data_IF_239612053714
#
_entry.id   IF_239612053714
#
_cell.length_a   1.000
_cell.length_b   1.000
_cell.length_c   1.000
_cell.angle_alpha   90.00
_cell.angle_beta   90.00
_cell.angle_gamma   90.00
#
_symmetry.space_group_name_H-M   'P 1'
#
loop_
_entity.id
_entity.type
_entity.pdbx_description
1 polymer ?
#
# COMPACT_ATOMS: atom_id res chain seq x y z
N UNK A 1 28.63 34.08 -7.79
CA UNK A 1 27.74 32.97 -7.64
C UNK A 1 28.27 32.01 -6.83
N UNK A 2 27.79 32.06 -5.70
CA UNK A 2 27.79 31.03 -4.52
C UNK A 2 27.03 29.40 -5.23
N UNK A 3 28.19 28.55 -5.21
CA UNK A 3 27.58 27.17 -6.05
C UNK A 3 26.56 26.44 -4.61
N UNK A 4 25.39 25.68 -5.63
CA UNK A 4 24.43 25.47 -4.08
C UNK A 4 25.52 24.07 -4.00
N UNK A 5 25.89 23.93 -2.89
CA UNK A 5 26.36 22.84 -2.18
C UNK A 5 25.68 21.41 -2.14
N UNK A 6 24.32 21.64 -2.32
CA UNK A 6 23.30 20.22 -2.22
C UNK A 6 22.97 20.07 -4.04
N UNK A 7 23.36 20.67 -5.11
CA UNK A 7 23.35 20.64 -6.77
C UNK A 7 23.55 19.49 -6.88
N UNK A 8 24.36 19.05 -6.19
CA UNK A 8 24.99 17.32 -6.83
C UNK A 8 23.67 16.16 -6.26
N UNK A 9 23.36 16.42 -4.90
CA UNK A 9 22.42 15.35 -4.31
C UNK A 9 21.15 16.05 -4.69
N UNK A 10 20.39 17.03 -5.33
CA UNK A 10 19.59 17.59 -5.83
C UNK A 10 19.35 16.69 -7.30
N UNK A 11 20.40 16.53 -7.83
CA UNK A 11 20.38 15.77 -9.41
C UNK A 11 20.92 14.48 -8.91
N UNK A 12 21.35 13.85 -7.84
CA UNK A 12 21.60 12.46 -8.25
C UNK A 12 19.90 11.69 -8.08
N UNK A 13 19.34 12.52 -6.43
CA UNK A 13 18.47 11.91 -5.81
C UNK A 13 17.11 12.29 -6.88
N UNK A 14 16.83 13.39 -7.49
CA UNK A 14 16.22 13.32 -8.58
C UNK A 14 16.09 12.51 -9.99
N UNK A 15 17.45 11.98 -10.37
CA UNK A 15 17.36 11.13 -10.93
C UNK A 15 17.06 9.91 -10.72
N UNK A 16 17.54 9.25 -9.54
CA UNK A 16 16.97 7.94 -8.91
C UNK A 16 15.53 7.90 -8.57
N UNK A 17 14.47 9.01 -8.48
CA UNK A 17 13.48 9.27 -8.69
C UNK A 17 12.57 9.13 -9.82
N UNK A 18 12.92 9.86 -10.77
CA UNK A 18 12.70 9.73 -12.22
C UNK A 18 12.98 8.70 -12.71
N UNK A 19 14.26 7.93 -12.76
CA UNK A 19 14.67 6.48 -13.38
C UNK A 19 13.53 5.14 -12.59
N UNK A 20 13.16 5.81 -11.17
CA UNK A 20 12.14 4.60 -10.63
C UNK A 20 10.97 5.11 -11.39
N UNK A 21 10.84 5.71 -11.48
CA UNK A 21 9.29 6.40 -11.97
C UNK A 21 9.29 5.95 -13.02
N UNK A 22 10.03 6.02 -14.11
CA UNK A 22 9.82 5.78 -15.30
C UNK A 22 9.95 3.93 -15.89
N UNK A 23 11.06 3.73 -14.60
CA UNK A 23 10.94 1.66 -14.87
C UNK A 23 9.03 1.30 -14.32
N UNK A 24 8.94 1.81 -13.17
CA UNK A 24 7.34 1.43 -12.78
C UNK A 24 6.07 1.70 -13.49
N UNK A 25 6.08 3.14 -14.47
CA UNK A 25 5.40 3.58 -15.52
C UNK A 25 5.86 2.26 -16.33
N UNK A 26 6.71 1.88 -17.44
CA UNK A 26 7.24 1.35 -18.23
C UNK A 26 6.75 -0.19 -17.80
N UNK A 27 6.96 -0.68 -16.77
CA UNK A 27 6.60 -1.91 -16.22
C UNK A 27 5.27 -2.29 -16.70
N UNK A 28 4.63 -0.82 -16.07
CA UNK A 28 3.08 -1.19 -15.74
C UNK A 28 1.98 -0.81 -17.34
N UNK A 29 2.21 -0.21 -18.26
CA UNK A 29 2.57 -0.41 -19.83
C UNK A 29 3.34 -1.09 -20.61
N UNK A 30 4.61 -2.19 -20.56
CA UNK A 30 4.98 -3.06 -21.15
C UNK A 30 4.56 -3.97 -20.90
N UNK A 31 4.43 -4.16 -19.52
CA UNK A 31 3.85 -5.79 -18.90
C UNK A 31 2.47 -5.67 -18.60
N UNK A 32 1.58 -5.43 -19.26
CA UNK A 32 0.14 -5.60 -18.99
C UNK A 32 -0.23 -6.80 -18.09
N UNK A 33 -0.83 -6.43 -17.35
CA UNK A 33 -1.28 -8.27 -16.51
C UNK A 33 -2.26 -8.49 -17.59
N UNK A 34 -2.37 -9.45 -18.13
CA UNK A 34 -3.19 -10.34 -18.87
C UNK A 34 -4.55 -10.35 -18.51
N UNK A 35 -6.05 -9.93 -19.11
CA UNK A 35 -7.21 -10.43 -18.40
C UNK A 35 -7.45 -11.87 -17.86
N UNK A 36 -7.97 -12.36 -17.09
CA UNK A 36 -8.28 -13.64 -16.58
C UNK A 36 -7.29 -14.64 -15.95
N UNK A 37 -6.04 -13.96 -15.51
CA UNK A 37 -4.68 -14.65 -15.02
C UNK A 37 -5.09 -14.41 -13.42
N UNK A 38 -5.79 -13.39 -12.73
CA UNK A 38 -5.52 -13.34 -11.43
C UNK A 38 -6.61 -13.96 -10.81
N UNK A 39 -6.90 -15.95 -10.39
CA UNK A 39 -7.46 -16.39 -9.79
C UNK A 39 -7.28 -16.45 -8.49
N UNK A 40 -8.34 -17.01 -7.93
CA UNK A 40 -8.98 -16.66 -6.43
C UNK A 40 -8.03 -18.06 -6.09
N UNK A 41 -7.35 -17.07 -5.33
CA UNK A 41 -6.20 -17.95 -4.73
C UNK A 41 -6.52 -19.05 -3.51
N UNK A 42 -7.72 -18.39 -2.36
CA UNK A 42 -8.45 -19.05 -1.31
C UNK A 42 -9.67 -18.85 -1.54
N UNK A 43 -10.83 -19.82 -1.55
CA UNK A 43 -12.12 -19.60 -1.46
C UNK A 43 -12.63 -18.04 -0.35
N UNK A 44 -13.10 -17.36 -0.96
CA UNK A 44 -14.11 -16.52 -0.54
C UNK A 44 -15.55 -16.34 -0.21
N UNK A 45 -15.54 -16.73 0.72
CA UNK A 45 -17.21 -16.73 1.03
C UNK A 45 -17.89 -15.49 1.45
N UNK A 46 -18.12 -14.85 0.13
CA UNK A 46 -18.98 -13.23 0.21
C UNK A 46 -20.21 -13.19 1.41
N UNK A 47 -20.76 -14.40 1.48
CA UNK A 47 -22.28 -14.04 2.96
C UNK A 47 -21.51 -13.84 4.30
N UNK A 48 -20.49 -13.97 4.54
CA UNK A 48 -19.00 -13.98 5.58
C UNK A 48 -19.48 -12.39 6.56
N UNK A 49 -20.58 -12.47 7.32
CA UNK A 49 -21.09 -11.25 7.82
C UNK A 49 -20.02 -11.16 8.68
N UNK A 50 -19.60 -11.66 10.24
CA UNK A 50 -18.29 -10.89 10.42
C UNK A 50 -17.47 -10.68 9.70
N UNK A 51 -16.91 -11.07 8.26
CA UNK A 51 -15.46 -9.74 7.88
C UNK A 51 -16.55 -8.63 7.95
N UNK A 52 -17.58 -8.28 7.06
CA UNK A 52 -17.86 -7.80 6.59
C UNK A 52 -18.34 -6.75 7.46
N UNK A 53 -19.10 -6.80 8.56
CA UNK A 53 -19.15 -6.28 9.86
C UNK A 53 -17.43 -5.63 10.52
N UNK A 54 -16.57 -6.98 10.39
CA UNK A 54 -15.71 -6.13 10.73
C UNK A 54 -14.77 -5.23 9.71
N UNK A 55 -15.01 -5.04 8.70
CA UNK A 55 -14.51 -3.92 7.62
C UNK A 55 -15.50 -2.88 7.80
N UNK A 56 -16.82 -2.57 7.73
CA UNK A 56 -17.66 -1.92 8.19
C UNK A 56 -17.17 -0.87 9.46
N UNK A 57 -17.03 -1.88 10.52
CA UNK A 57 -16.59 -1.08 11.77
C UNK A 57 -15.12 -0.63 11.35
N UNK A 58 -14.28 -1.21 10.80
CA UNK A 58 -12.66 -0.88 10.60
C UNK A 58 -12.87 0.89 9.96
N UNK A 59 -13.49 0.65 8.77
CA UNK A 59 -13.80 1.60 7.95
C UNK A 59 -14.29 2.94 8.53
N UNK A 60 -15.38 2.80 9.07
CA UNK A 60 -15.89 3.82 10.22
C UNK A 60 -15.11 4.86 10.82
N UNK A 61 -14.38 3.96 11.74
CA UNK A 61 -13.51 3.85 12.85
C UNK A 61 -12.46 5.06 11.84
N UNK A 62 -11.31 4.37 10.74
CA UNK A 62 -10.42 5.07 10.42
C UNK A 62 -11.10 6.41 9.73
N UNK A 63 -12.50 6.12 8.89
CA UNK A 63 -13.34 7.89 8.58
C UNK A 63 -13.14 8.58 10.01
N UNK A 64 -13.47 8.39 11.22
CA UNK A 64 -13.73 9.00 12.36
C UNK A 64 -12.63 10.10 13.00
N UNK A 65 -11.43 8.64 12.39
CA UNK A 65 -9.70 9.21 13.08
C UNK A 65 -9.03 10.40 12.10
N UNK A 66 -9.41 9.99 10.84
CA UNK A 66 -9.22 10.68 9.81
C UNK A 66 -9.63 12.54 9.85
N UNK A 67 -11.25 12.00 9.97
CA UNK A 67 -11.44 13.30 10.42
C UNK A 67 -11.39 14.23 11.52
N UNK A 68 -11.06 13.49 12.70
CA UNK A 68 -10.49 14.24 13.72
C UNK A 68 -9.14 14.54 13.96
N UNK A 69 -8.39 13.92 12.98
CA UNK A 69 -7.03 14.36 12.57
C UNK A 69 -6.51 15.72 11.76
N UNK A 70 -7.34 15.71 10.95
CA UNK A 70 -8.10 16.94 9.89
C UNK A 70 -8.68 18.47 10.26
N UNK A 71 -9.27 17.62 11.64
CA UNK A 71 -9.92 19.20 12.38
C UNK A 71 -9.20 19.36 13.54
N UNK A 72 -7.88 18.29 13.93
CA UNK A 72 -7.44 18.83 15.50
C UNK A 72 -6.04 19.71 14.69
N UNK A 73 -5.91 19.38 13.60
CA UNK A 73 -4.45 19.46 13.19
C UNK A 73 -4.62 20.83 12.21
N UNK A 74 -3.36 21.23 11.34
CA UNK A 74 -3.25 22.51 10.09
C UNK A 74 -3.80 21.65 9.16
N UNK A 75 -4.38 22.11 8.18
CA UNK A 75 -4.37 21.18 6.75
C UNK A 75 -3.08 20.79 5.61
N UNK A 76 -1.96 21.75 6.52
CA UNK A 76 -1.00 21.16 6.30
C UNK A 76 0.04 20.38 6.68
N UNK A 77 -0.57 19.28 7.60
CA UNK A 77 -0.25 18.00 7.66
C UNK A 77 -0.53 17.07 6.59
N UNK A 78 -1.51 17.30 5.77
CA UNK A 78 -1.69 16.28 4.67
C UNK A 78 -0.46 16.52 3.89
N UNK A 79 0.85 17.36 3.74
CA UNK A 79 1.89 16.60 3.50
C UNK A 79 2.53 15.67 3.85
N UNK A 80 2.66 15.12 4.88
CA UNK A 80 2.58 13.92 5.44
C UNK A 80 2.30 12.78 4.82
N UNK A 81 3.23 11.60 4.72
CA UNK A 81 2.96 10.58 4.08
C UNK A 81 2.12 9.26 4.97
N UNK A 82 2.29 9.90 6.60
CA UNK A 82 1.58 9.00 7.40
C UNK A 82 -0.24 8.97 6.35
N UNK A 83 -0.73 10.57 6.62
CA UNK A 83 -1.88 10.32 6.17
C UNK A 83 -2.14 10.34 4.78
N UNK A 84 -1.06 10.34 3.61
CA UNK A 84 -1.06 9.27 2.39
C UNK A 84 -1.54 7.97 2.60
N UNK A 85 -0.75 7.35 3.51
CA UNK A 85 -1.21 5.71 3.71
C UNK A 85 -2.50 5.52 4.89
N UNK A 86 -2.49 6.26 5.61
CA UNK A 86 -3.82 6.24 6.30
C UNK A 86 -5.26 6.53 5.57
N UNK A 87 -5.08 7.36 4.59
CA UNK A 87 -6.49 7.73 3.70
C UNK A 87 -6.21 6.68 2.60
N UNK A 88 -5.21 5.99 2.06
CA UNK A 88 -5.07 4.71 1.08
C UNK A 88 -6.24 4.09 2.02
N UNK A 89 -5.44 3.05 3.31
CA UNK A 89 -5.88 2.20 3.98
C UNK A 89 -7.55 2.40 4.32
N UNK A 90 -8.29 3.74 4.36
CA UNK A 90 -9.55 3.83 4.65
C UNK A 90 -10.67 3.93 3.09
N UNK A 91 -9.36 4.04 1.79
CA UNK A 91 -10.13 4.02 0.61
C UNK A 91 -9.85 2.16 0.54
N UNK A 92 -9.40 1.72 0.93
CA UNK A 92 -8.91 0.05 0.98
C UNK A 92 -10.46 -0.55 1.59
N UNK A 93 -11.08 -0.44 2.86
CA UNK A 93 -11.95 -0.68 3.38
C UNK A 93 -13.45 -0.15 2.55
N UNK A 94 -13.38 0.74 2.81
CA UNK A 94 -14.43 1.37 2.17
C UNK A 94 -14.54 0.49 0.41
N UNK A 95 -13.65 0.06 -0.51
CA UNK A 95 -13.37 -0.87 -1.75
C UNK A 95 -14.21 -1.99 -1.25
N UNK A 96 -13.43 -2.89 -0.03
CA UNK A 96 -13.53 -3.85 0.26
C UNK A 96 -15.09 -4.46 0.75
N UNK A 97 -15.83 -3.31 1.35
CA UNK A 97 -17.21 -3.31 1.27
C UNK A 97 -17.95 -3.36 0.21
N UNK A 98 -17.56 -2.76 -0.76
CA UNK A 98 -18.33 -2.80 -1.74
C UNK A 98 -18.26 -3.62 -2.77
N UNK A 99 -16.80 -4.31 -2.65
CA UNK A 99 -16.71 -5.77 -3.30
C UNK A 99 -17.37 -6.48 -2.76
N UNK A 100 -17.55 -6.42 -1.48
CA UNK A 100 -17.89 -8.30 -0.57
C UNK A 100 -19.94 -7.80 -0.59
N UNK A 101 -20.08 -6.55 -0.53
CA UNK A 101 -21.78 -6.59 -0.52
C UNK A 101 -22.09 -7.06 -2.31
N UNK A 102 -21.37 -6.50 -3.16
CA UNK A 102 -21.87 -6.75 -4.43
C UNK A 102 -21.77 -7.78 -5.30
N UNK A 103 -20.54 -9.10 -4.40
CA UNK A 103 -20.53 -10.40 -4.90
C UNK A 103 -21.61 -10.78 -3.71
N UNK A 104 -22.28 -10.24 -2.70
CA UNK A 104 -23.23 -11.28 -2.04
C UNK A 104 -25.09 -10.55 -2.75
N UNK A 105 -25.20 -9.59 -2.66
CA UNK A 105 -26.10 -9.05 -3.26
C UNK A 105 -26.40 -9.41 -4.79
N UNK A 106 -25.82 -10.66 -5.35
CA UNK A 106 -25.69 -10.91 -6.28
C UNK A 106 -25.78 -12.95 -7.07
N UNK A 107 -26.38 -13.47 -7.55
CA UNK A 107 -25.76 -15.14 -6.93
C UNK A 107 -24.27 -15.06 -8.18
N UNK A 108 -23.93 -16.02 -7.70
CA UNK A 108 -22.28 -16.29 -7.77
C UNK A 108 -21.81 -16.34 -9.60
N UNK A 109 -21.25 -15.84 -9.47
CA UNK A 109 -21.17 -15.94 -11.01
C UNK A 109 -19.69 -17.12 -11.29
N UNK A 110 -19.63 -17.54 -12.77
CA UNK A 110 -18.55 -18.36 -12.86
C UNK A 110 -16.99 -17.27 -12.47
N UNK A 111 -17.30 -15.83 -12.96
CA UNK A 111 -15.81 -15.08 -12.39
C UNK A 111 -15.80 -14.48 -11.10
N UNK A 112 -16.70 -14.84 -10.18
CA UNK A 112 -16.58 -14.64 -8.59
C UNK A 112 -16.32 -15.45 -8.16
N UNK A 113 -16.12 -16.79 -8.54
CA UNK A 113 -15.74 -18.57 -8.29
C UNK A 113 -13.73 -18.20 -8.05
N UNK A 114 -13.81 -17.90 -9.60
CA UNK A 114 -12.27 -18.06 -10.46
C UNK A 114 -11.57 -16.88 -10.52
N UNK A 115 -12.28 -15.77 -10.26
CA UNK A 115 -11.33 -14.38 -10.55
C UNK A 115 -11.26 -12.97 -9.41
N UNK A 116 -10.34 -13.01 -8.77
CA UNK A 116 -9.77 -11.55 -7.62
C UNK A 116 -10.04 -10.58 -8.60
N UNK A 117 -10.61 -9.54 -7.57
CA UNK A 117 -10.74 -8.37 -7.81
C UNK A 117 -9.73 -7.44 -7.87
N UNK A 118 -8.44 -7.55 -8.83
CA UNK A 118 -7.32 -6.77 -8.97
C UNK A 118 -7.26 -5.52 -8.61
N UNK A 119 -7.92 -4.64 -8.98
CA UNK A 119 -7.44 -3.34 -8.63
C UNK A 119 -7.54 -3.22 -6.65
N UNK A 120 -8.03 -4.03 -6.06
CA UNK A 120 -8.94 -4.29 -4.68
C UNK A 120 -7.67 -4.75 -3.87
N UNK A 121 -7.18 -5.77 -4.92
CA UNK A 121 -5.86 -6.65 -4.54
C UNK A 121 -4.76 -6.02 -4.60
N UNK A 122 -4.49 -5.39 -5.55
CA UNK A 122 -3.33 -4.30 -5.88
C UNK A 122 -3.20 -3.44 -4.51
N UNK A 123 -4.36 -2.54 -4.64
CA UNK A 123 -4.78 -1.83 -3.26
C UNK A 123 -4.23 -1.94 -2.09
N UNK A 124 -4.88 -3.45 -1.80
CA UNK A 124 -3.95 -4.21 -0.70
C UNK A 124 -2.49 -3.87 -0.59
N UNK A 125 -2.12 -5.18 -1.80
CA UNK A 125 -0.60 -5.09 -1.12
C UNK A 125 0.16 -3.90 -1.15
N UNK A 126 -0.43 -2.84 -1.85
CA UNK A 126 0.41 -1.27 -1.67
C UNK A 126 -0.11 -0.96 -0.04
N UNK A 127 -0.99 -1.00 0.73
CA UNK A 127 -1.09 -0.17 1.49
C UNK A 127 -0.55 -1.65 2.75
N UNK A 128 -0.87 -2.67 2.71
CA UNK A 128 -0.41 -3.32 3.80
C UNK A 128 1.21 -3.68 3.51
N UNK A 129 2.02 -3.20 2.49
CA UNK A 129 3.71 -2.82 2.61
C UNK A 129 4.01 -1.63 2.64
N UNK A 130 3.12 -0.63 2.51
CA UNK A 130 3.31 0.78 3.54
C UNK A 130 3.50 1.20 4.86
N UNK A 131 1.75 0.66 5.47
CA UNK A 131 1.71 0.39 6.62
C UNK A 131 2.78 -0.12 7.61
N UNK A 132 3.13 -1.58 7.17
CA UNK A 132 4.40 -1.95 7.88
C UNK A 132 5.24 -1.31 8.13
N UNK A 133 6.23 -0.54 6.70
CA UNK A 133 7.26 0.13 6.93
C UNK A 133 6.97 1.62 7.83
N UNK A 134 5.64 2.03 7.82
CA UNK A 134 5.31 3.63 8.68
C UNK A 134 5.48 2.83 9.84
N UNK A 135 4.88 2.00 10.27
CA UNK A 135 4.94 1.39 11.47
C UNK A 135 6.49 1.38 12.32
N UNK A 136 7.22 0.86 11.33
CA UNK A 136 8.36 -0.12 12.03
C UNK A 136 9.42 1.59 11.57
N UNK A 137 9.20 2.28 10.86
CA UNK A 137 9.99 3.60 11.23
C UNK A 137 9.74 4.33 12.20
N UNK A 138 8.63 4.64 12.77
CA UNK A 138 7.74 5.23 13.61
C UNK A 138 8.69 4.58 14.88
N UNK A 139 8.02 2.76 15.17
CA UNK A 139 8.70 2.60 16.48
C UNK A 139 9.94 1.67 16.23
N UNK A 140 11.07 2.43 15.63
CA UNK A 140 12.08 1.85 15.55
C UNK A 140 12.87 3.21 15.49
N UNK A 141 12.60 4.19 14.92
CA UNK A 141 13.25 5.57 14.91
C UNK A 141 13.04 6.57 15.00
N UNK A 142 11.63 6.60 14.98
CA UNK A 142 11.20 8.03 15.52
C UNK A 142 10.63 8.00 17.32
N UNK A 143 10.10 7.03 17.88
CA UNK A 143 9.31 6.82 18.82
C UNK A 143 10.53 7.54 20.05
N UNK A 144 9.68 7.89 20.87
CA UNK A 144 10.40 8.85 21.87
C UNK A 144 9.73 8.47 23.23
N UNK A 145 10.20 7.54 23.70
CA UNK A 145 9.56 7.59 25.62
C UNK A 145 9.25 9.22 26.52
N UNK A 146 10.21 9.83 26.41
CA UNK A 146 10.11 11.24 26.69
C UNK A 146 9.01 11.86 26.70
N UNK A 147 8.71 11.47 25.41
CA UNK A 147 7.68 12.60 24.39
C UNK A 147 5.84 12.04 24.69
N UNK A 148 4.96 12.93 25.07
CA UNK A 148 3.76 12.67 25.24
C UNK A 148 3.20 12.24 23.79
N UNK A 149 2.65 11.10 23.42
CA UNK A 149 1.97 10.72 22.05
C UNK A 149 0.34 10.74 22.19
N UNK A 150 -0.20 11.26 21.49
CA UNK A 150 -1.28 12.06 20.63
C UNK A 150 -2.06 10.26 20.43
N UNK A 151 -2.82 9.97 20.81
CA UNK A 151 -3.49 8.97 20.40
C UNK A 151 -3.83 8.13 19.14
N UNK A 152 -4.05 9.80 18.28
CA UNK A 152 -4.46 9.18 16.65
C UNK A 152 -3.03 8.52 16.26
N UNK A 153 -1.65 8.86 16.77
CA UNK A 153 0.03 8.53 16.60
C UNK A 153 -0.24 6.79 16.63
N UNK A 154 -1.18 6.56 17.68
CA UNK A 154 -0.79 4.68 18.06
C UNK A 154 -2.00 4.02 17.15
N UNK A 155 -2.80 4.81 16.47
CA UNK A 155 -3.67 4.16 15.66
C UNK A 155 -2.83 4.38 14.15
N UNK A 156 -2.48 5.38 13.79
CA UNK A 156 -2.04 5.17 12.31
C UNK A 156 -0.45 4.25 12.45
N UNK A 157 -0.09 4.19 13.45
CA UNK A 157 1.39 3.29 13.52
C UNK A 157 1.00 1.58 14.21
N UNK A 158 0.28 1.66 14.68
CA UNK A 158 0.10 0.37 15.84
C UNK A 158 -1.54 -0.37 15.50
N UNK A 159 -2.71 0.34 15.98
CA UNK A 159 -3.79 -0.01 15.83
C UNK A 159 -3.89 -0.48 14.35
N UNK A 160 -4.00 0.02 13.13
CA UNK A 160 -4.28 -0.14 12.11
C UNK A 160 -3.29 -1.30 11.22
N UNK A 161 -2.06 -1.16 11.79
CA UNK A 161 -1.43 -2.55 11.62
C UNK A 161 -2.19 -3.86 11.82
N UNK A 162 -2.84 -4.15 13.56
CA UNK A 162 -3.80 -4.86 13.48
C UNK A 162 -4.34 -5.52 13.20
N UNK A 163 -5.25 -3.99 12.78
CA UNK A 163 -7.23 -4.48 11.57
C UNK A 163 -6.44 -4.82 10.62
N UNK A 164 -5.31 -3.98 9.85
CA UNK A 164 -5.19 -5.02 8.23
C UNK A 164 -4.67 -6.81 8.59
N UNK A 165 -4.07 -7.01 9.41
CA UNK A 165 -3.15 -8.32 10.05
C UNK A 165 -4.73 -8.53 9.98
N UNK A 166 -5.54 -8.37 10.61
CA UNK A 166 -6.57 -9.76 10.77
C UNK A 166 -7.49 -9.41 9.47
N UNK A 167 -7.84 -8.33 8.55
CA UNK A 167 -8.06 -8.36 7.11
C UNK A 167 -7.48 -9.04 6.44
N UNK A 168 -6.03 -9.27 6.41
CA UNK A 168 -4.99 -10.56 5.74
C UNK A 168 -5.51 -11.56 6.19
N UNK A 169 -5.70 -12.12 7.43
CA UNK A 169 -5.88 -13.33 7.98
C UNK A 169 -7.51 -13.48 7.17
N UNK A 170 -8.56 -12.81 7.38
CA UNK A 170 -9.20 -13.50 7.07
C UNK A 170 -10.25 -13.09 6.00
N UNK A 171 -9.61 -12.55 4.45
CA UNK A 171 -9.71 -12.32 3.52
C UNK A 171 -9.16 -13.27 2.58
N UNK A 172 -9.46 -13.41 1.41
CA UNK A 172 -9.14 -14.14 0.10
C UNK A 172 -8.06 -14.12 -0.16
N UNK A 173 -7.03 -12.83 -0.18
CA UNK A 173 -6.05 -12.52 -1.10
C UNK A 173 -4.63 -13.00 -0.10
N UNK A 174 -3.97 -13.47 -1.48
CA UNK A 174 -2.46 -13.52 -0.91
C UNK A 174 -1.34 -12.43 -1.98
N UNK A 175 -0.75 -12.16 -1.40
CA UNK A 175 -0.07 -10.33 -1.83
C UNK A 175 0.69 -11.51 -3.53
N UNK A 176 0.73 -10.76 -4.36
CA UNK A 176 1.52 -10.97 -5.54
C UNK A 176 2.49 -9.95 -5.85
N UNK A 177 3.58 -10.50 -6.56
CA UNK A 177 4.59 -10.17 -6.94
C UNK A 177 4.45 -9.03 -8.38
N UNK A 178 3.27 -9.42 -8.77
CA UNK A 178 2.94 -8.45 -9.86
C UNK A 178 3.12 -7.21 -9.22
N UNK A 179 2.45 -7.24 -8.23
CA UNK A 179 2.13 -5.44 -7.32
C UNK A 179 3.13 -4.85 -7.01
N UNK A 180 4.56 -5.14 -7.10
CA UNK A 180 5.91 -4.56 -6.77
C UNK A 180 5.70 -3.35 -7.34
N UNK A 181 5.54 -3.42 -8.70
CA UNK A 181 5.49 -2.51 -9.59
C UNK A 181 4.94 -0.92 -8.80
N UNK A 182 3.84 -1.18 -8.53
CA UNK A 182 2.64 -0.41 -7.66
C UNK A 182 3.48 -0.07 -6.58
N UNK A 183 4.00 -0.96 -5.72
CA UNK A 183 4.23 -0.78 -4.02
C UNK A 183 5.64 0.22 -4.41
N UNK A 184 6.60 0.13 -5.08
CA UNK A 184 7.30 0.90 -5.43
C UNK A 184 6.92 2.39 -5.71
N UNK A 185 6.25 2.45 -6.68
CA UNK A 185 5.49 3.36 -7.65
C UNK A 185 5.27 4.71 -6.55
N UNK A 186 4.30 3.98 -5.23
CA UNK A 186 3.54 4.81 -4.50
C UNK A 186 4.65 5.28 -3.53
N UNK A 187 5.40 5.39 -3.26
CA UNK A 187 5.98 6.38 -2.40
C UNK A 187 7.15 7.16 -3.30
N UNK A 188 7.35 6.72 -4.75
CA UNK A 188 7.99 7.72 -5.76
C UNK A 188 7.21 9.09 -5.84
N UNK A 189 5.57 8.65 -6.21
CA UNK A 189 4.69 9.55 -6.21
C UNK A 189 4.45 10.51 -5.38
N UNK A 190 4.70 10.34 -4.06
CA UNK A 190 5.03 10.86 -2.68
C UNK A 190 5.91 11.72 -2.79
N UNK A 191 7.07 11.16 -2.78
CA UNK A 191 8.74 11.59 -2.95
C UNK A 191 8.54 12.80 -3.56
N UNK A 192 8.01 13.13 -5.37
CA UNK A 192 7.92 13.51 -6.46
C UNK A 192 6.98 15.13 -5.76
N UNK A 193 5.94 14.85 -5.65
CA UNK A 193 4.90 15.65 -4.78
C UNK A 193 5.46 16.40 -3.24
N UNK A 194 6.35 15.60 -2.87
CA UNK A 194 6.76 16.43 -1.66
C UNK A 194 7.98 17.20 -2.21
N UNK A 195 8.61 16.87 -2.93
CA UNK A 195 9.59 17.51 -3.63
C UNK A 195 9.22 18.49 -4.71
N UNK A 196 8.05 18.41 -5.03
CA UNK A 196 7.11 19.90 -6.05
C UNK A 196 6.81 20.93 -4.65
N UNK A 197 6.45 20.35 -3.86
CA UNK A 197 5.58 20.99 -2.66
C UNK A 197 7.24 22.14 -2.17
N UNK A 198 8.12 21.04 -1.62
CA UNK A 198 9.06 22.00 -1.14
C UNK A 198 9.43 23.25 -1.97
N UNK A 199 9.60 22.67 -3.49
CA UNK A 199 10.14 23.86 -4.20
C UNK A 199 9.07 25.05 -4.98
N UNK A 200 8.13 25.11 -4.33
CA UNK A 200 6.75 25.66 -4.62
C UNK A 200 6.17 26.39 -3.56
N UNK A 201 5.00 25.56 -2.78
CA UNK A 201 4.31 26.07 -1.98
C UNK A 201 4.77 25.84 -0.53
N UNK A 202 5.66 24.84 -0.15
CA UNK A 202 6.19 24.39 1.12
C UNK A 202 6.88 25.41 1.78
N UNK A 203 7.57 26.20 1.32
CA UNK A 203 8.66 27.79 1.43
C UNK A 203 9.53 26.70 1.89
N UNK A 204 9.89 25.55 0.80
CA UNK A 204 11.66 25.00 1.41
C UNK A 204 11.20 23.67 2.30
N UNK A 205 9.96 23.12 2.66
CA UNK A 205 10.23 22.53 3.66
C UNK A 205 9.61 21.02 3.64
N UNK A 206 10.42 19.89 4.03
CA UNK A 206 10.74 19.04 3.96
C UNK A 206 9.61 18.01 5.12
N UNK A 207 8.43 16.89 4.27
CA UNK A 207 7.73 16.45 5.71
C UNK A 207 8.43 15.76 6.05
N UNK A 208 9.25 15.46 6.09
CA UNK A 208 10.33 14.33 6.65
C UNK A 208 11.78 14.73 7.45
N UNK A 209 12.28 15.21 7.82
CA UNK A 209 14.03 15.67 8.05
C UNK A 209 14.77 14.43 7.10
N UNK A 210 14.60 13.43 7.13
CA UNK A 210 15.11 12.02 6.23
C UNK A 210 15.46 12.68 4.64
N UNK A 211 14.43 13.12 4.44
CA UNK A 211 14.30 13.78 3.10
C UNK A 211 15.18 15.07 2.64
N UNK A 212 15.45 15.69 3.51
CA UNK A 212 16.04 17.21 3.60
C UNK A 212 17.08 16.39 2.79
N UNK A 213 17.91 17.43 1.87
CA UNK A 213 19.02 17.30 0.79
C UNK A 213 20.67 18.06 1.83
N UNK A 214 19.62 18.84 2.91
CA UNK A 214 21.49 19.46 4.18
C UNK A 214 21.86 17.74 4.40
N UNK A 215 21.20 16.98 4.77
CA UNK A 215 21.92 15.80 4.90
C UNK A 215 22.50 15.21 4.49
N UNK A 216 24.13 14.74 4.81
CA UNK A 216 25.27 14.46 4.20
C UNK A 216 25.12 13.14 2.96
N UNK A 217 24.15 12.30 3.96
CA UNK A 217 23.70 10.90 3.39
C UNK A 217 22.82 10.96 2.99
N UNK A 218 21.79 12.00 2.16
CA UNK A 218 20.97 11.82 1.72
C UNK A 218 20.48 11.04 0.54
N UNK A 219 21.12 11.02 -0.57
CA UNK A 219 21.63 10.18 -1.75
C UNK A 219 20.84 8.59 -1.33
N UNK A 220 21.73 8.06 -0.33
CA UNK A 220 21.30 6.89 0.56
C UNK A 220 20.41 6.76 1.15
N UNK A 221 19.40 8.26 1.61
CA UNK A 221 18.55 7.56 2.16
C UNK A 221 17.31 7.44 1.40
N UNK A 222 17.79 8.71 0.21
CA UNK A 222 16.15 8.50 -0.76
C UNK A 222 16.49 6.83 -1.22
N UNK A 223 17.55 6.72 -1.51
CA UNK A 223 17.79 5.09 -2.16
C UNK A 223 16.99 4.05 -1.15
N UNK A 224 17.12 4.02 0.04
CA UNK A 224 16.95 3.41 1.07
C UNK A 224 15.35 3.28 1.25
N UNK A 225 14.30 4.68 1.14
CA UNK A 225 13.32 4.35 1.20
C UNK A 225 12.57 3.43 0.37
N UNK A 226 13.07 3.25 -1.13
CA UNK A 226 12.83 2.72 -2.01
C UNK A 226 12.64 1.47 -1.89
N UNK A 227 14.38 0.77 -0.98
CA UNK A 227 14.40 -0.16 -0.77
C UNK A 227 13.79 -0.84 0.27
N UNK A 228 13.43 -0.19 1.76
CA UNK A 228 12.64 -0.81 2.71
C UNK A 228 11.07 -1.02 2.32
N UNK A 229 10.72 -0.51 1.05
CA UNK A 229 9.08 -0.41 0.51
C UNK A 229 9.38 -2.07 -0.31
N UNK A 230 10.51 -2.59 -0.65
CA UNK A 230 10.73 -3.91 -1.33
C UNK A 230 10.70 -4.79 -0.50
N UNK A 231 11.59 -4.29 0.79
CA UNK A 231 11.77 -5.65 1.88
C UNK A 231 10.62 -5.77 2.37
N UNK A 232 9.67 -4.66 2.68
CA UNK A 232 8.00 -4.82 3.60
C UNK A 232 7.63 -5.62 2.71
N UNK A 233 7.35 -5.19 1.32
CA UNK A 233 6.97 -6.14 0.37
C UNK A 233 7.02 -7.32 0.32
N UNK A 234 8.50 -7.97 0.01
CA UNK A 234 9.07 -9.68 0.86
C UNK A 234 8.47 -10.02 1.88
N UNK A 235 8.39 -8.83 3.47
CA UNK A 235 7.65 -9.60 4.72
C UNK A 235 6.56 -9.91 4.14
N UNK A 236 5.37 -8.96 3.45
CA UNK A 236 4.00 -9.42 3.01
C UNK A 236 4.08 -10.91 2.36
N UNK A 237 4.88 -10.83 1.30
CA UNK A 237 4.68 -11.99 0.26
C UNK A 237 5.25 -13.21 1.28
N UNK A 238 5.98 -13.16 1.87
CA UNK A 238 6.27 -14.23 3.35
C UNK A 238 5.14 -14.64 3.98
N UNK A 239 4.52 -13.38 4.38
CA UNK A 239 2.91 -13.98 5.23
C UNK A 239 2.04 -14.57 4.38
N UNK A 240 2.25 -14.16 3.11
CA UNK A 240 0.97 -14.83 2.11
C UNK A 240 1.73 -16.59 1.81
N UNK A 241 2.71 -16.82 1.56
CA UNK A 241 3.03 -17.82 1.50
C UNK A 241 2.82 -18.36 3.02
N UNK A 242 2.99 -18.26 4.62
CA UNK A 242 2.32 -18.80 5.25
C UNK A 242 1.13 -19.16 5.64
N UNK A 243 0.21 -18.14 4.95
CA UNK A 243 -1.36 -18.23 4.94
C UNK A 243 -1.42 -19.37 3.85
N UNK A 244 -1.23 -19.24 2.99
CA UNK A 244 -1.09 -19.96 1.79
C UNK A 244 -1.28 -21.56 2.32
N UNK A 245 -0.22 -21.81 3.21
CA UNK A 245 0.43 -23.03 3.81
C UNK A 245 -1.09 -23.62 5.29
N UNK A 246 -1.34 -22.62 5.90
CA UNK A 246 -2.67 -22.81 6.64
C UNK A 246 -3.78 -22.95 6.02
N UNK A 247 -4.22 -22.05 5.58
CA UNK A 247 -5.50 -22.67 4.94
C UNK A 247 -5.58 -23.62 3.69
N UNK A 248 -4.60 -24.33 3.07
CA UNK A 248 -4.68 -25.21 2.28
C UNK A 248 -4.74 -25.33 0.91
N UNK A 249 -4.46 -23.78 0.40
CA UNK A 249 -5.09 -23.26 -0.88
C UNK A 249 -5.28 -24.53 -1.97
N UNK A 250 -6.62 -24.01 -2.48
CA UNK A 250 -6.89 -24.85 -3.43
C UNK A 250 -6.16 -24.51 -4.82
N UNK A 251 -5.78 -25.75 -5.54
CA UNK A 251 -5.39 -25.05 -7.13
C UNK A 251 -6.82 -24.93 -7.80
N UNK A 252 -6.72 -23.90 -9.11
CA UNK A 252 -7.93 -23.76 -9.64
C UNK A 252 -8.18 -25.39 -10.34
N UNK A 253 -9.11 -25.95 -10.75
CA UNK A 253 -9.68 -27.35 -11.19
C UNK A 253 -8.73 -27.11 -12.65
N UNK A 254 -7.89 -28.56 -12.55
CA UNK A 254 -7.61 -28.76 -14.03
C UNK A 254 -8.61 -28.68 -15.44
N UNK A 255 -9.77 -28.82 -15.09
CA UNK A 255 -10.68 -28.31 -15.99
C UNK A 255 -10.95 -27.38 -16.39
N UNK A 256 -10.69 -25.67 -16.24
CA UNK A 256 -10.15 -24.61 -16.85
C UNK A 256 -9.00 -24.89 -17.84
N UNK A 257 -7.79 -25.15 -17.50
CA UNK A 257 -6.93 -25.51 -18.31
C UNK A 257 -7.25 -26.34 -19.34
N UNK A 258 -7.85 -27.07 -19.35
CA UNK A 258 -8.65 -27.54 -20.59
C UNK A 258 -9.70 -26.99 -21.75
N UNK A 259 -10.67 -25.93 -21.61
CA UNK A 259 -11.62 -25.65 -21.85
C UNK A 259 -10.92 -24.10 -22.05
N UNK A 260 -9.25 -23.32 -21.77
CA UNK A 260 -8.89 -22.69 -22.54
C UNK A 260 -7.64 -23.23 -23.51
N UNK A 261 -7.71 -24.20 -23.82
CA UNK A 261 -6.88 -25.04 -24.84
C UNK A 261 -7.66 -25.49 -25.90
N UNK A 262 -9.22 -25.74 -25.57
CA UNK A 262 -9.82 -25.88 -26.87
C UNK A 262 -10.77 -24.92 -27.24
N UNK A 263 -10.83 -22.96 -26.53
CA UNK A 263 -10.87 -22.30 -27.08
C UNK A 263 -10.06 -21.51 -27.89
N UNK A 264 -8.72 -21.68 -28.10
CA UNK A 264 -7.30 -21.09 -27.83
C UNK A 264 -6.62 -22.36 -29.53
N UNK A 265 -7.40 -23.47 -29.60
CA UNK A 265 -7.01 -24.24 -30.69
C UNK A 265 -8.05 -24.41 -32.25
#
# INVERSE_FOLDING_TARGET
>A
MATNPNLWKEILCGALLGIVGVACMYRIVAYPVEPGRHNVQIAFNPSNVWLLSFRCATFVFFVVVWILQVQSSNWFELVYYTYWNFTLQTIYFGAAIVDQVRRWSRPPTLTDRYYANRPLNTLFDVVFASLILVALVYWIFIFNTAKHIEWPTYVVHLVNVVLVVVEFAFNEHLAQRTSLKYVVLWPAIFASVAWIGHATYTRGFWPYSIMSLDNPYAPLVWLGIGVAHVVCFGFVLLLSYFKARWVGGEQPPRLLARQDMHLHA
#
